data_IF_592205909927
#
_entry.id   IF_592205909927
#
_cell.length_a   1.000
_cell.length_b   1.000
_cell.length_c   1.000
_cell.angle_alpha   90.00
_cell.angle_beta   90.00
_cell.angle_gamma   90.00
#
_symmetry.space_group_name_H-M   'P 1'
#
loop_
_entity.id
_entity.type
_entity.pdbx_description
1 polymer ?
#
# COMPACT_ATOMS: atom_id res chain seq x y z
N UNK A 1 6.27 16.52 13.67
CA UNK A 1 6.71 15.69 12.68
C UNK A 1 5.85 14.17 12.72
N UNK A 2 4.92 13.54 12.30
CA UNK A 2 4.44 12.21 11.82
C UNK A 2 5.65 10.96 11.86
N UNK A 3 5.55 9.70 12.27
CA UNK A 3 6.50 8.70 11.55
C UNK A 3 5.59 8.16 10.12
N UNK A 4 6.49 7.45 9.65
CA UNK A 4 6.46 6.95 8.70
C UNK A 4 5.38 5.58 8.27
N UNK A 5 5.02 4.86 9.31
CA UNK A 5 3.54 4.47 9.34
C UNK A 5 2.34 4.98 9.26
N UNK A 6 2.54 6.22 9.40
CA UNK A 6 2.05 7.01 9.81
C UNK A 6 0.80 7.30 8.26
N UNK A 7 2.48 7.71 7.85
CA UNK A 7 1.83 8.81 6.71
C UNK A 7 1.51 7.26 5.60
N UNK A 8 2.43 6.64 5.43
CA UNK A 8 2.67 5.34 4.71
C UNK A 8 0.68 5.35 4.37
N UNK A 9 0.19 4.85 5.79
CA UNK A 9 -1.56 4.85 6.06
C UNK A 9 -2.28 5.44 5.66
N UNK A 10 -1.95 6.91 6.07
CA UNK A 10 -3.26 8.15 5.52
C UNK A 10 -3.27 8.10 4.23
N UNK A 11 -1.98 8.46 3.57
CA UNK A 11 -1.49 8.31 1.88
C UNK A 11 -2.44 7.28 1.03
N UNK A 12 -1.75 5.52 2.00
CA UNK A 12 -2.83 4.67 0.96
C UNK A 12 -4.44 5.05 1.30
N UNK A 13 -4.87 5.11 2.23
CA UNK A 13 -6.50 5.65 3.04
C UNK A 13 -6.93 6.63 1.59
N UNK A 14 -6.24 8.04 1.54
CA UNK A 14 -6.68 8.50 0.86
C UNK A 14 -6.51 8.18 -0.68
N UNK A 15 -6.07 7.85 -1.23
CA UNK A 15 -5.53 7.10 -2.38
C UNK A 15 -6.42 6.14 -3.12
N UNK A 16 -6.95 5.44 -2.38
CA UNK A 16 -7.93 4.00 -2.57
C UNK A 16 -9.38 5.01 -2.01
N UNK A 17 -9.52 5.66 -1.63
CA UNK A 17 -10.58 6.56 -2.23
C UNK A 17 -10.77 7.50 -3.32
N UNK A 18 -9.92 8.02 -3.30
CA UNK A 18 -10.09 8.73 -4.70
C UNK A 18 -9.94 7.91 -5.69
N UNK A 19 -9.08 6.95 -6.19
CA UNK A 19 -8.82 5.81 -6.93
C UNK A 19 -10.48 5.32 -6.99
N UNK A 20 -11.43 4.78 -6.12
CA UNK A 20 -12.73 4.42 -6.05
C UNK A 20 -13.24 5.74 -6.77
N UNK A 21 -13.65 6.79 -6.66
CA UNK A 21 -14.15 7.72 -6.90
C UNK A 21 -13.73 8.51 -8.55
N UNK A 22 -12.87 8.32 -9.06
CA UNK A 22 -12.35 8.47 -10.52
C UNK A 22 -12.89 6.65 -11.19
N UNK A 23 -12.68 6.20 -10.57
CA UNK A 23 -13.35 4.23 -11.15
C UNK A 23 -15.26 4.94 -11.59
N UNK A 24 -15.99 5.53 -10.41
CA UNK A 24 -17.33 5.63 -10.27
C UNK A 24 -17.73 6.72 -11.16
N UNK A 25 -16.63 7.96 -11.47
CA UNK A 25 -17.20 9.06 -11.52
C UNK A 25 -16.20 9.10 -13.39
N UNK A 26 -17.16 9.16 -14.90
CA UNK A 26 -16.53 9.41 -15.53
C UNK A 26 -16.06 10.53 -16.62
N UNK A 27 -16.09 11.56 -15.27
CA UNK A 27 -15.60 13.55 -16.14
C UNK A 27 -14.43 13.12 -15.01
N UNK A 28 -13.38 12.15 -14.27
CA UNK A 28 -12.49 12.21 -13.54
C UNK A 28 -11.43 11.32 -13.84
N UNK A 29 -10.26 11.68 -14.35
CA UNK A 29 -8.91 10.88 -14.48
C UNK A 29 -7.88 11.08 -13.94
N UNK A 30 -6.98 10.14 -13.55
CA UNK A 30 -5.80 10.28 -12.76
C UNK A 30 -5.05 11.27 -13.51
N UNK A 31 -4.46 12.03 -12.85
CA UNK A 31 -3.05 13.01 -13.35
C UNK A 31 -1.90 12.41 -13.85
N UNK A 32 -1.51 11.66 -13.22
CA UNK A 32 -0.30 10.61 -13.81
C UNK A 32 -0.23 9.42 -13.60
N UNK A 33 0.14 8.77 -15.12
CA UNK A 33 0.33 7.15 -14.94
C UNK A 33 0.53 6.52 -13.94
N UNK A 34 0.29 5.02 -13.83
CA UNK A 34 0.58 3.87 -12.83
C UNK A 34 -0.62 4.05 -11.75
N UNK A 35 -0.74 2.62 -10.90
CA UNK A 35 -1.52 2.11 -10.10
C UNK A 35 -0.82 1.74 -9.10
N UNK A 36 -0.93 1.98 -7.64
CA UNK A 36 -0.65 2.05 -6.49
C UNK A 36 -1.15 0.65 -6.00
N UNK A 37 -0.91 -0.40 -5.85
CA UNK A 37 -1.10 -1.60 -4.83
C UNK A 37 -1.02 -1.50 -3.86
N UNK A 38 -1.29 -1.53 -2.62
CA UNK A 38 -1.14 -1.48 -1.60
C UNK A 38 -0.88 -3.55 -0.61
N UNK A 39 -0.10 -3.67 0.14
CA UNK A 39 0.08 -4.74 0.61
C UNK A 39 -0.50 -4.77 2.37
N UNK A 40 -0.83 -3.92 2.01
CA UNK A 40 -1.86 -3.59 4.06
C UNK A 40 -3.25 -3.26 3.85
N UNK A 41 -4.27 -3.21 4.94
CA UNK A 41 -5.15 -2.67 4.33
C UNK A 41 -5.34 -1.43 5.28
N UNK A 42 -5.99 -0.16 4.66
CA UNK A 42 -5.75 1.20 5.35
C UNK A 42 -6.46 1.43 5.73
N UNK A 43 -6.09 2.21 7.43
CA UNK A 43 -6.94 2.32 8.56
C UNK A 43 -6.81 3.78 9.25
N UNK A 44 -7.24 4.98 8.89
CA UNK A 44 -7.59 5.83 9.44
C UNK A 44 -6.90 6.17 11.42
N UNK A 45 -8.05 4.91 11.10
CA UNK A 45 -8.12 4.87 13.17
C UNK A 45 -7.00 4.22 13.79
N UNK A 46 -6.51 3.15 13.12
CA UNK A 46 -4.76 2.76 13.73
C UNK A 46 -4.03 3.79 13.53
N UNK A 47 -3.58 4.54 13.70
CA UNK A 47 -2.70 5.76 13.73
C UNK A 47 -2.98 6.71 14.70
N UNK A 48 -2.71 7.65 14.84
CA UNK A 48 -3.02 8.48 15.96
C UNK A 48 -3.42 9.61 15.87
N UNK A 49 -4.46 9.53 16.29
CA UNK A 49 -5.83 10.81 16.57
C UNK A 49 -6.11 10.71 17.65
N UNK A 50 -7.37 12.04 17.87
CA UNK A 50 -7.93 12.43 19.04
C UNK A 50 -9.39 12.88 19.13
N UNK A 51 -9.74 11.28 17.86
CA UNK A 51 -11.43 11.18 17.76
C UNK A 51 -11.39 11.99 16.06
N UNK A 52 -12.24 11.62 15.62
CA UNK A 52 -12.59 12.36 14.07
C UNK A 52 -13.46 13.66 14.01
N UNK A 53 -13.30 14.29 13.17
CA UNK A 53 -14.57 15.53 13.25
C UNK A 53 -14.48 15.95 11.38
N UNK A 54 -15.97 16.50 11.28
CA UNK A 54 -15.97 16.69 10.14
C UNK A 54 -15.58 18.61 9.90
N UNK A 55 -15.32 18.50 11.06
CA UNK A 55 -14.99 20.32 11.32
C UNK A 55 -16.05 21.28 10.82
N UNK A 56 -15.68 22.11 9.81
CA UNK A 56 -16.76 23.22 9.80
C UNK A 56 -17.31 22.91 8.11
N UNK A 57 -17.43 21.75 7.62
CA UNK A 57 -17.74 21.24 6.37
C UNK A 57 -19.16 21.35 5.65
N UNK A 58 -20.52 21.11 6.99
CA UNK A 58 -21.24 21.01 6.83
C UNK A 58 -22.11 22.56 7.40
N UNK A 59 -21.31 22.48 8.98
CA UNK A 59 -21.92 23.68 9.53
C UNK A 59 -21.13 23.97 10.51
N UNK A 60 -21.01 25.63 11.28
CA UNK A 60 -20.45 25.73 12.39
C UNK A 60 -21.09 25.09 13.50
N UNK A 61 -19.80 24.21 14.47
CA UNK A 61 -20.29 23.40 15.61
C UNK A 61 -19.35 23.72 16.51
N UNK A 62 -20.19 23.63 17.54
CA UNK A 62 -18.73 24.12 19.06
C UNK A 62 -17.85 23.09 20.14
N UNK A 63 -18.28 21.75 19.22
CA UNK A 63 -17.67 20.36 19.88
C UNK A 63 -17.01 20.06 19.20
N UNK A 64 -16.19 20.30 19.03
CA UNK A 64 -15.12 19.62 17.47
C UNK A 64 -13.71 19.61 18.41
N UNK A 65 -13.74 19.70 19.55
CA UNK A 65 -12.33 19.23 20.85
C UNK A 65 -12.40 18.22 21.26
N UNK A 66 -11.46 16.99 21.35
CA UNK A 66 -10.99 15.75 22.24
C UNK A 66 -10.58 16.52 23.72
N UNK A 67 -11.75 16.36 24.62
CA UNK A 67 -12.02 16.89 26.17
C UNK A 67 -11.60 15.72 27.13
N UNK A 68 -11.41 14.73 26.26
CA UNK A 68 -11.60 13.00 27.48
C UNK A 68 -9.92 12.78 27.97
N UNK A 69 -9.27 12.80 26.77
CA UNK A 69 -7.35 12.92 26.54
C UNK A 69 -6.82 13.42 25.63
N UNK A 70 -5.82 13.78 26.24
CA UNK A 70 -4.82 14.28 25.18
C UNK A 70 -3.93 13.37 24.44
N UNK A 71 -3.97 12.36 24.45
CA UNK A 71 -3.13 10.85 24.43
C UNK A 71 -4.10 10.06 23.49
N UNK A 72 -3.55 9.59 22.45
CA UNK A 72 -3.89 8.44 21.53
C UNK A 72 -4.46 7.38 22.35
N UNK A 73 -6.12 6.95 22.59
CA UNK A 73 -6.79 6.09 23.13
C UNK A 73 -6.80 5.03 22.43
N UNK A 74 -6.71 5.05 21.40
CA UNK A 74 -6.99 3.91 19.87
C UNK A 74 -8.42 3.48 19.85
N UNK A 75 -8.85 2.22 19.12
CA UNK A 75 -9.55 2.07 19.01
C UNK A 75 -9.85 1.16 20.28
N UNK A 76 -11.51 0.92 20.60
CA UNK A 76 -12.47 0.00 21.27
C UNK A 76 -12.24 -1.78 20.72
N UNK A 77 -11.56 -2.67 21.16
CA UNK A 77 -11.74 -3.58 21.02
C UNK A 77 -12.04 -4.85 21.94
N UNK A 78 -12.56 -4.05 23.34
CA UNK A 78 -13.34 -5.49 24.32
C UNK A 78 -13.45 -4.96 25.27
N UNK A 79 -12.94 -5.16 26.42
CA UNK A 79 -13.60 -5.41 27.67
C UNK A 79 -12.51 -6.33 28.64
N UNK A 80 -12.57 -6.00 29.85
CA UNK A 80 -11.71 -6.60 30.92
C UNK A 80 -12.86 -7.60 31.42
N UNK A 81 -12.28 -8.32 31.64
CA UNK A 81 -13.27 -10.06 32.20
C UNK A 81 -12.61 -9.96 33.64
N UNK A 82 -11.80 -10.21 33.98
CA UNK A 82 -10.64 -10.45 35.20
C UNK A 82 -9.41 -9.59 35.31
N UNK A 83 -9.46 -8.99 36.43
CA UNK A 83 -7.56 -8.33 37.03
C UNK A 83 -6.94 -9.72 37.88
N UNK A 84 -5.49 -9.83 37.54
CA UNK A 84 -5.27 -10.77 38.52
C UNK A 84 -4.30 -9.71 38.43
N UNK A 85 -2.72 -10.66 39.65
CA UNK A 85 -2.02 -9.90 39.87
C UNK A 85 -0.63 -9.71 38.59
N UNK A 86 -0.70 -10.62 38.22
CA UNK A 86 0.52 -10.89 36.93
C UNK A 86 -0.04 -10.69 35.43
N UNK A 87 -1.68 -10.57 35.55
CA UNK A 87 -2.15 -10.74 34.36
C UNK A 87 -3.89 -10.30 33.60
N UNK A 88 -4.78 -10.36 32.70
CA UNK A 88 -5.94 -9.53 32.63
C UNK A 88 -6.24 -10.58 32.07
N UNK A 89 -6.93 -10.97 32.44
CA UNK A 89 -8.30 -12.11 31.09
C UNK A 89 -9.12 -11.05 30.64
N UNK A 90 -9.39 -11.06 29.41
CA UNK A 90 -10.27 -10.16 28.32
C UNK A 90 -10.94 -10.49 27.32
N UNK A 91 -12.42 -9.88 26.97
CA UNK A 91 -13.21 -10.46 25.86
C UNK A 91 -12.76 -9.09 24.85
N UNK A 92 -12.59 -9.94 23.22
CA UNK A 92 -12.04 -8.99 22.77
C UNK A 92 -13.24 -9.35 21.17
N UNK A 93 -13.33 -8.58 20.48
CA UNK A 93 -13.70 -8.59 19.29
C UNK A 93 -12.75 -8.88 18.17
N UNK A 94 -11.74 -8.34 17.84
CA UNK A 94 -10.62 -8.26 17.38
C UNK A 94 -9.82 -9.59 17.91
N UNK A 95 -8.58 -10.11 17.58
CA UNK A 95 -7.51 -11.05 17.80
C UNK A 95 -6.44 -10.25 18.29
N UNK A 96 -6.14 -10.40 19.43
CA UNK A 96 -4.82 -10.11 20.20
C UNK A 96 -3.29 -9.94 19.51
N UNK A 97 -2.17 -9.81 19.88
CA UNK A 97 -0.92 -10.01 19.54
C UNK A 97 -0.23 -10.03 20.37
N UNK A 98 1.11 -10.78 20.48
CA UNK A 98 2.27 -10.33 21.48
C UNK A 98 2.85 -8.49 21.01
N UNK A 99 3.18 -8.58 21.30
CA UNK A 99 3.44 -6.43 21.32
C UNK A 99 2.33 -5.65 20.91
N UNK A 100 1.17 -5.82 21.36
CA UNK A 100 0.25 -4.66 21.07
C UNK A 100 0.05 -4.17 22.58
N UNK A 101 -0.36 -2.70 22.09
CA UNK A 101 -0.56 -1.77 23.15
C UNK A 101 -1.87 -1.68 23.21
N UNK A 102 -2.12 -1.69 24.44
CA UNK A 102 -3.06 -2.10 25.18
C UNK A 102 -3.69 -1.05 26.48
N UNK A 103 -4.71 -0.42 26.58
CA UNK A 103 -4.90 0.57 27.43
C UNK A 103 -6.45 0.53 27.91
N UNK A 104 -7.35 1.19 28.81
CA UNK A 104 -8.31 1.12 29.61
C UNK A 104 -7.94 2.67 30.12
N UNK A 105 -9.22 3.67 29.91
CA UNK A 105 -9.58 5.08 30.14
C UNK A 105 -10.28 5.14 31.46
N UNK A 106 -9.88 5.74 32.09
CA UNK A 106 -10.68 5.80 33.48
C UNK A 106 -10.65 6.67 34.07
N UNK A 107 -11.55 7.67 33.83
CA UNK A 107 -11.99 9.47 34.20
C UNK A 107 -10.82 10.38 33.99
N UNK A 108 -10.48 9.79 32.82
CA UNK A 108 -9.57 10.95 31.55
C UNK A 108 -8.00 10.49 32.05
N UNK A 109 -7.41 9.52 32.64
CA UNK A 109 -6.91 8.71 32.80
C UNK A 109 -6.37 7.79 32.15
N UNK A 110 -5.35 7.89 30.98
CA UNK A 110 -5.14 6.45 30.26
C UNK A 110 -3.98 5.26 31.19
N UNK A 111 -4.92 4.26 31.49
CA UNK A 111 -3.75 3.37 32.04
C UNK A 111 -3.21 2.30 31.10
N UNK A 112 -2.34 2.65 30.14
CA UNK A 112 -1.75 1.83 29.38
C UNK A 112 -0.55 0.88 30.08
N UNK A 113 -0.90 -0.86 29.17
CA UNK A 113 0.00 -1.44 29.17
C UNK A 113 0.47 -2.09 27.88
N UNK A 114 1.88 -2.79 27.38
CA UNK A 114 2.19 -3.14 26.37
C UNK A 114 1.93 -4.61 26.61
N UNK A 115 1.31 -5.48 25.37
CA UNK A 115 1.27 -7.16 25.46
C UNK A 115 2.40 -7.54 25.71
N UNK A 116 2.53 -8.02 26.45
CA UNK A 116 4.30 -9.22 25.83
C UNK A 116 4.17 -10.63 25.53
N UNK A 117 2.95 -10.75 26.52
CA UNK A 117 2.17 -12.57 25.79
C UNK A 117 0.99 -12.17 25.92
N UNK A 118 0.16 -13.01 24.63
CA UNK A 118 -1.04 -13.48 24.85
C UNK A 118 -1.52 -14.80 24.24
N UNK A 119 -2.21 -14.82 24.96
CA UNK A 119 -3.18 -16.41 24.99
C UNK A 119 -4.40 -16.68 24.79
N UNK A 120 -4.94 -17.32 23.65
CA UNK A 120 -6.43 -17.49 23.53
C UNK A 120 -6.72 -18.29 24.48
N UNK A 121 -7.56 -17.75 24.98
CA UNK A 121 -8.22 -18.99 26.61
C UNK A 121 -9.94 -19.25 26.25
N UNK A 122 -10.08 -18.79 24.79
CA UNK A 122 -11.91 -19.03 24.90
C UNK A 122 -11.69 -18.54 23.18
N UNK A 123 -13.24 -18.61 22.76
CA UNK A 123 -13.99 -17.86 21.97
C UNK A 123 -13.49 -16.32 22.14
N UNK A 124 -13.26 -15.46 21.48
CA UNK A 124 -12.73 -14.43 21.73
C UNK A 124 -12.57 -13.79 23.22
N UNK A 125 -11.71 -15.02 23.51
CA UNK A 125 -11.01 -14.44 25.16
C UNK A 125 -9.69 -14.59 25.01
N UNK A 126 -8.88 -13.62 26.08
CA UNK A 126 -7.65 -13.83 25.92
C UNK A 126 -6.45 -13.84 27.11
N UNK A 127 -5.78 -14.22 27.85
CA UNK A 127 -5.10 -13.85 28.66
C UNK A 127 -4.02 -13.14 28.33
N UNK A 128 -4.00 -11.93 29.15
CA UNK A 128 -2.57 -10.49 28.76
C UNK A 128 -1.74 -10.97 29.54
N UNK A 129 -0.30 -11.39 29.57
CA UNK A 129 0.60 -10.87 30.62
C UNK A 129 0.92 -9.66 30.14
N UNK A 130 1.06 -8.00 30.72
CA UNK A 130 1.67 -7.26 30.33
C UNK A 130 3.25 -6.96 30.66
N UNK A 131 4.06 -6.47 29.52
CA UNK A 131 5.39 -6.68 29.71
C UNK A 131 5.78 -5.86 31.47
N UNK A 132 5.46 -4.86 32.07
CA UNK A 132 4.93 -4.46 33.30
C UNK A 132 3.70 -3.83 33.63
N UNK A 133 3.74 -4.39 35.17
CA UNK A 133 2.21 -4.35 35.54
C UNK A 133 2.10 -2.78 35.70
N UNK A 134 0.73 -2.57 35.15
CA UNK A 134 1.02 -1.16 35.74
C UNK A 134 0.46 -0.07 36.74
N UNK A 135 1.02 0.72 37.14
CA UNK A 135 1.42 0.91 37.99
C UNK A 135 0.13 1.08 39.36
N UNK A 136 -1.02 1.57 38.39
CA UNK A 136 -2.71 1.89 38.15
C UNK A 136 -3.61 1.15 38.04
N UNK A 137 -2.67 -0.14 37.92
CA UNK A 137 -3.49 -1.20 38.02
C UNK A 137 -4.83 -1.45 38.54
N UNK A 138 -4.57 -1.44 40.18
CA UNK A 138 -5.68 -1.20 41.04
C UNK A 138 -6.61 -0.54 40.47
N UNK A 139 -6.83 0.38 39.89
CA UNK A 139 -7.94 1.61 39.34
C UNK A 139 -8.73 0.59 38.14
N UNK A 140 -8.04 -0.71 37.60
CA UNK A 140 -9.03 -1.11 36.47
C UNK A 140 -10.00 -2.15 36.93
N UNK A 141 -11.09 -2.74 36.64
CA UNK A 141 -12.07 -3.30 36.91
C UNK A 141 -12.38 -4.35 35.80
N UNK A 142 -13.49 -5.53 36.38
CA UNK A 142 -13.94 -5.97 35.19
C UNK A 142 -15.61 -4.86 34.39
N UNK A 143 -15.49 -5.27 33.23
CA UNK A 143 -16.26 -4.32 32.47
C UNK A 143 -15.88 -2.99 32.00
N UNK A 144 -14.39 -2.84 32.45
CA UNK A 144 -14.24 -1.44 31.85
C UNK A 144 -13.79 -1.87 30.34
N UNK A 145 -13.94 -0.62 29.55
CA UNK A 145 -13.66 -1.20 28.08
C UNK A 145 -11.80 -1.11 27.55
N UNK A 146 -11.94 -1.93 27.06
CA UNK A 146 -10.31 -1.98 26.26
C UNK A 146 -10.27 -1.47 25.09
N UNK A 147 -8.82 -0.83 25.41
CA UNK A 147 -8.84 -0.23 23.75
C UNK A 147 -7.44 -0.56 23.24
N UNK A 148 -7.00 -0.44 22.33
CA UNK A 148 -5.90 -0.97 21.39
C UNK A 148 -5.43 0.26 20.41
N UNK A 149 -4.15 0.64 21.05
CA UNK A 149 -3.77 2.02 20.75
C UNK A 149 -2.62 1.73 19.87
N UNK A 150 -2.20 0.69 19.63
CA UNK A 150 -1.11 0.02 18.84
C UNK A 150 -1.21 -1.46 18.92
N UNK A 151 -1.65 -1.46 17.34
CA UNK A 151 -1.74 -3.09 16.60
C UNK A 151 -0.36 -3.19 16.06
N UNK A 152 0.30 -4.06 16.30
CA UNK A 152 1.46 -4.77 16.59
C UNK A 152 1.81 -5.48 14.90
N UNK A 153 1.07 -6.33 14.90
CA UNK A 153 0.91 -7.05 13.58
C UNK A 153 0.88 -6.11 11.93
N UNK A 154 0.00 -4.95 12.39
CA UNK A 154 -0.32 -4.34 11.43
C UNK A 154 0.45 -3.39 11.36
N UNK A 155 1.25 -2.84 12.41
CA UNK A 155 2.41 -1.92 12.44
C UNK A 155 3.77 -2.44 11.56
N UNK A 156 3.76 -3.99 11.67
CA UNK A 156 4.82 -4.43 11.12
C UNK A 156 4.70 -4.89 9.84
N UNK A 157 3.47 -4.90 9.57
CA UNK A 157 3.44 -4.94 7.92
C UNK A 157 3.93 -3.35 7.51
N UNK A 158 3.02 -2.69 7.77
CA UNK A 158 3.86 -1.09 7.49
C UNK A 158 5.75 -1.11 7.45
N UNK A 159 6.24 -1.88 8.50
CA UNK A 159 7.71 -1.44 8.28
C UNK A 159 8.39 -2.27 7.12
N UNK A 160 7.19 -3.39 6.14
CA UNK A 160 8.17 -3.67 5.19
C UNK A 160 7.51 -2.87 3.77
N UNK A 161 7.89 -3.51 2.51
CA UNK A 161 7.50 -2.85 1.67
C UNK A 161 6.03 -3.45 1.17
N UNK A 162 4.97 -1.99 1.98
CA UNK A 162 3.61 -1.76 1.96
C UNK A 162 3.48 -1.40 0.94
N UNK A 163 3.70 -1.10 -0.26
CA UNK A 163 3.17 -0.26 -1.48
C UNK A 163 4.31 -0.42 -2.38
N UNK A 164 3.62 -0.07 -3.80
CA UNK A 164 4.35 -0.79 -5.00
C UNK A 164 3.41 0.08 -6.03
N UNK A 165 3.90 1.16 -6.68
CA UNK A 165 3.48 1.98 -7.70
C UNK A 165 3.81 1.39 -9.20
N UNK A 166 3.46 0.81 -10.06
CA UNK A 166 3.55 0.40 -11.44
C UNK A 166 2.76 1.05 -12.86
N UNK A 167 3.70 1.15 -13.33
CA UNK A 167 3.01 1.45 -14.91
C UNK A 167 2.43 0.58 -15.76
N UNK A 168 1.31 0.46 -16.23
CA UNK A 168 1.24 -0.76 -17.50
C UNK A 168 1.88 -0.26 -18.71
N UNK A 169 2.27 -1.51 -19.29
CA UNK A 169 2.97 -1.17 -20.56
C UNK A 169 2.75 -2.86 -21.84
N UNK A 170 2.37 -2.28 -22.76
CA UNK A 170 2.06 -3.65 -23.58
C UNK A 170 3.48 -3.52 -24.17
N UNK A 171 3.71 -5.18 -24.45
CA UNK A 171 4.76 -5.62 -25.27
C UNK A 171 4.49 -6.11 -26.51
N UNK A 172 5.25 -6.07 -27.58
CA UNK A 172 5.08 -6.56 -28.72
C UNK A 172 6.57 -6.86 -29.21
N UNK A 173 6.81 -8.19 -29.43
CA UNK A 173 8.06 -9.15 -30.27
C UNK A 173 7.46 -9.40 -32.07
N UNK A 174 8.42 -8.64 -32.20
CA UNK A 174 7.90 -8.71 -34.08
C UNK A 174 9.19 -9.22 -34.45
N UNK A 175 9.52 -8.73 -36.19
CA UNK A 175 10.32 -9.41 -36.38
C UNK A 175 10.88 -10.58 -37.08
N UNK A 176 12.24 -10.71 -37.50
CA UNK A 176 12.51 -12.47 -37.96
C UNK A 176 13.94 -12.52 -37.49
N UNK A 177 14.64 -13.35 -37.66
CA UNK A 177 16.08 -14.19 -37.50
C UNK A 177 17.13 -13.12 -37.19
N UNK A 178 17.59 -12.02 -38.32
CA UNK A 178 18.58 -11.12 -38.07
C UNK A 178 17.83 -9.66 -37.55
N UNK A 179 16.52 -9.88 -37.26
CA UNK A 179 15.95 -8.37 -36.93
C UNK A 179 14.76 -8.42 -35.83
N UNK A 180 15.03 -8.64 -34.74
CA UNK A 180 13.87 -8.74 -33.64
C UNK A 180 13.49 -7.08 -33.55
N UNK A 181 12.68 -6.99 -33.26
CA UNK A 181 12.02 -5.58 -33.15
C UNK A 181 10.94 -5.85 -31.68
N UNK A 182 11.35 -5.49 -30.83
CA UNK A 182 10.63 -5.26 -29.43
C UNK A 182 9.96 -3.66 -29.07
N UNK A 183 8.93 -3.69 -29.28
CA UNK A 183 8.07 -2.64 -28.62
C UNK A 183 7.58 -2.20 -27.37
N UNK A 184 7.23 -1.42 -26.63
CA UNK A 184 7.13 -1.51 -25.51
C UNK A 184 6.13 0.01 -25.41
N UNK A 185 4.66 0.10 -25.26
CA UNK A 185 4.31 1.34 -25.16
C UNK A 185 2.89 1.37 -24.06
N UNK A 186 3.56 2.52 -22.97
CA UNK A 186 3.22 2.61 -21.95
C UNK A 186 1.83 3.21 -21.77
N UNK A 187 0.85 2.39 -21.20
CA UNK A 187 -0.63 3.16 -20.52
C UNK A 187 -0.96 4.77 -21.08
N UNK A 188 0.01 6.05 -21.20
CA UNK A 188 0.26 7.10 -21.02
C UNK A 188 0.23 7.30 -22.62
N UNK A 189 0.48 6.08 -23.57
CA UNK A 189 1.20 6.45 -24.70
C UNK A 189 2.31 6.23 -25.78
N UNK A 190 3.19 6.38 -24.30
CA UNK A 190 4.87 6.48 -25.12
C UNK A 190 5.06 5.07 -25.33
N UNK A 191 5.53 5.45 -25.98
CA UNK A 191 6.55 4.35 -27.31
C UNK A 191 7.74 4.33 -27.48
N UNK A 192 7.96 3.06 -27.54
CA UNK A 192 9.44 2.75 -28.19
C UNK A 192 9.96 1.79 -28.74
N UNK A 193 10.80 1.61 -29.28
CA UNK A 193 10.96 0.53 -29.89
C UNK A 193 12.69 0.37 -30.19
N UNK A 194 12.98 -1.22 -29.74
CA UNK A 194 14.23 -1.65 -29.74
C UNK A 194 14.34 -2.77 -30.61
N UNK A 195 15.54 -2.63 -31.39
CA UNK A 195 16.26 -3.64 -31.86
C UNK A 195 17.39 -4.04 -31.63
N UNK A 196 17.10 -5.73 -30.92
CA UNK A 196 18.35 -6.09 -29.99
C UNK A 196 19.31 -6.22 -31.38
N UNK A 197 20.60 -6.38 -31.08
CA UNK A 197 21.62 -7.24 -32.17
C UNK A 197 21.91 -8.80 -31.98
N UNK A 198 21.64 -9.36 -33.01
CA UNK A 198 21.60 -10.57 -32.79
C UNK A 198 21.11 -11.15 -33.86
N UNK A 199 21.61 -13.00 -34.27
CA UNK A 199 21.31 -13.61 -35.05
C UNK A 199 20.57 -14.78 -34.09
N UNK A 200 19.09 -14.97 -34.49
CA UNK A 200 18.24 -16.22 -33.86
C UNK A 200 17.94 -17.58 -34.46
N UNK A 201 18.46 -18.42 -33.68
CA UNK A 201 18.33 -19.59 -34.51
C UNK A 201 16.33 -20.37 -34.31
N UNK A 202 16.09 -20.54 -35.23
CA UNK A 202 14.54 -21.31 -35.34
C UNK A 202 14.56 -22.45 -33.78
N UNK A 203 13.57 -22.70 -33.00
CA UNK A 203 13.67 -23.54 -32.26
C UNK A 203 12.60 -25.01 -32.03
N UNK A 204 13.74 -26.11 -32.15
CA UNK A 204 13.42 -27.05 -32.16
C UNK A 204 11.94 -27.78 -31.35
N UNK A 205 11.62 -26.45 -30.19
CA UNK A 205 9.88 -26.40 -29.63
C UNK A 205 9.36 -25.34 -29.86
N UNK A 206 8.38 -25.36 -30.66
CA UNK A 206 7.55 -24.08 -30.81
C UNK A 206 6.97 -23.73 -29.79
N UNK A 207 6.08 -24.24 -29.18
CA UNK A 207 5.63 -24.36 -27.76
C UNK A 207 6.16 -23.97 -26.65
N UNK A 208 7.37 -24.26 -26.42
CA UNK A 208 8.24 -23.64 -25.00
C UNK A 208 8.43 -23.04 -25.32
N UNK A 209 9.15 -22.15 -26.70
CA UNK A 209 9.56 -21.43 -26.81
C UNK A 209 9.15 -19.67 -27.10
N UNK A 210 7.89 -20.22 -27.72
CA UNK A 210 6.83 -18.94 -27.30
C UNK A 210 6.31 -18.62 -25.66
N UNK A 211 6.18 -19.83 -25.33
CA UNK A 211 5.91 -19.55 -24.28
C UNK A 211 6.88 -19.11 -22.76
N UNK A 212 7.98 -19.72 -23.20
CA UNK A 212 9.76 -18.64 -22.84
C UNK A 212 10.11 -17.59 -22.96
N UNK A 213 9.41 -16.91 -24.43
CA UNK A 213 9.50 -15.49 -24.84
C UNK A 213 8.63 -14.46 -24.18
N UNK A 214 7.11 -14.88 -24.35
CA UNK A 214 6.33 -14.73 -23.49
C UNK A 214 6.36 -14.13 -22.06
N UNK A 215 6.47 -15.02 -20.93
CA UNK A 215 7.17 -15.06 -19.49
C UNK A 215 8.20 -14.36 -19.65
N UNK A 216 9.66 -14.33 -20.62
CA UNK A 216 10.47 -13.68 -19.61
C UNK A 216 10.27 -12.53 -20.36
N UNK A 217 9.55 -12.12 -21.13
CA UNK A 217 9.51 -10.29 -21.50
C UNK A 217 8.26 -9.57 -20.61
N UNK A 218 7.68 -10.68 -20.02
CA UNK A 218 6.86 -10.13 -18.51
C UNK A 218 7.53 -9.55 -17.63
N UNK A 219 8.88 -10.33 -17.07
CA UNK A 219 9.24 -10.26 -15.87
C UNK A 219 10.10 -8.87 -16.22
N UNK A 220 9.19 -7.72 -15.83
CA UNK A 220 9.67 -6.58 -15.44
C UNK A 220 9.81 -5.79 -14.27
N UNK A 221 10.07 -7.39 -13.16
CA UNK A 221 9.69 -6.73 -11.70
C UNK A 221 10.84 -5.89 -10.82
N UNK A 222 12.01 -5.64 -11.34
CA UNK A 222 13.04 -4.46 -11.23
C UNK A 222 12.74 -3.74 -11.55
N UNK A 223 11.31 -2.79 -12.19
CA UNK A 223 11.27 -1.77 -13.22
C UNK A 223 9.94 -0.92 -12.96
N UNK A 224 9.69 0.01 -12.99
CA UNK A 224 8.78 0.94 -13.00
C UNK A 224 7.34 0.28 -12.99
N UNK A 225 7.84 -0.79 -14.55
CA UNK A 225 6.43 -1.47 -15.00
C UNK A 225 5.64 -2.91 -14.86
N UNK A 226 5.02 -2.88 -15.24
CA UNK A 226 4.03 -4.24 -15.11
C UNK A 226 3.87 -4.38 -16.86
N UNK A 227 3.94 -5.73 -17.20
CA UNK A 227 2.92 -6.32 -18.61
C UNK A 227 2.03 -6.39 -18.51
N UNK A 228 0.95 -5.50 -18.94
CA UNK A 228 -0.24 -5.79 -19.23
C UNK A 228 -0.83 -6.33 -20.10
N UNK A 229 -0.31 -6.20 -21.22
CA UNK A 229 0.01 -7.45 -22.38
C UNK A 229 1.27 -7.79 -23.17
N UNK A 230 1.63 -8.63 -23.30
CA UNK A 230 2.44 -9.12 -24.48
C UNK A 230 1.81 -10.26 -25.65
N UNK A 231 2.52 -9.99 -26.83
CA UNK A 231 2.07 -10.71 -27.74
C UNK A 231 3.36 -10.46 -28.77
N UNK A 232 3.45 -11.67 -29.60
CA UNK A 232 4.49 -12.24 -30.35
C UNK A 232 4.08 -12.21 -31.37
N UNK A 233 4.66 -11.67 -32.30
CA UNK A 233 4.08 -11.21 -33.53
C UNK A 233 5.51 -12.14 -34.50
N UNK A 234 5.81 -13.26 -34.04
CA UNK A 234 7.07 -14.04 -34.87
C UNK A 234 6.22 -15.11 -36.31
N UNK A 235 6.60 -15.13 -37.48
CA UNK A 235 6.50 -15.87 -38.42
C UNK A 235 6.28 -17.43 -37.84
N UNK A 236 7.54 -17.74 -37.13
CA UNK A 236 7.78 -19.02 -36.36
C UNK A 236 8.40 -18.89 -34.94
N UNK A 237 9.10 -19.78 -34.54
CA UNK A 237 9.24 -19.98 -32.92
C UNK A 237 10.46 -19.37 -33.27
N UNK A 238 11.08 -18.34 -32.09
CA UNK A 238 12.80 -18.45 -32.59
C UNK A 238 13.61 -18.84 -31.16
N UNK A 239 14.65 -19.15 -30.89
CA UNK A 239 15.46 -19.27 -29.83
C UNK A 239 16.25 -18.37 -29.43
N UNK A 240 15.73 -17.81 -28.29
CA UNK A 240 16.43 -16.76 -27.44
C UNK A 240 17.03 -17.02 -26.22
N UNK A 241 18.08 -17.17 -25.84
CA UNK A 241 18.81 -17.00 -24.90
C UNK A 241 18.12 -16.52 -23.49
N UNK A 242 17.87 -16.99 -22.56
CA UNK A 242 17.33 -16.17 -21.04
C UNK A 242 18.09 -14.72 -21.01
N UNK A 243 19.44 -15.22 -21.18
CA UNK A 243 20.50 -13.82 -20.65
C UNK A 243 20.00 -12.30 -21.58
N UNK A 244 19.88 -12.84 -22.92
CA UNK A 244 19.51 -11.87 -24.04
C UNK A 244 18.45 -11.66 -23.75
N UNK A 245 17.58 -12.29 -23.52
CA UNK A 245 16.07 -11.74 -23.28
C UNK A 245 16.25 -11.05 -21.97
N UNK A 246 16.20 -10.87 -20.72
CA UNK A 246 16.64 -10.30 -20.24
C UNK A 246 17.41 -8.82 -20.42
N UNK A 247 18.60 -8.78 -21.18
CA UNK A 247 19.35 -7.84 -21.45
C UNK A 247 18.45 -7.06 -22.07
N UNK A 248 17.55 -7.20 -23.60
CA UNK A 248 16.32 -6.44 -24.47
C UNK A 248 15.64 -6.21 -23.27
N UNK A 249 15.09 -6.51 -22.56
CA UNK A 249 13.85 -6.20 -21.48
C UNK A 249 14.46 -4.64 -20.86
N UNK A 250 15.86 -4.83 -20.36
CA UNK A 250 16.37 -3.72 -19.48
C UNK A 250 16.90 -3.12 -20.62
N UNK A 251 17.14 -2.82 -21.71
CA UNK A 251 17.13 -1.61 -22.65
C UNK A 251 16.28 -1.20 -23.07
N UNK A 252 15.10 -1.84 -23.25
CA UNK A 252 13.84 -1.10 -23.66
C UNK A 252 13.22 -1.06 -22.22
N UNK A 253 12.97 -0.95 -21.12
CA UNK A 253 13.13 -0.51 -19.86
C UNK A 253 13.58 0.29 -19.96
N UNK A 254 14.99 0.85 -20.04
CA UNK A 254 15.74 2.06 -19.74
C UNK A 254 15.44 3.38 -20.97
N UNK A 255 15.32 2.66 -22.31
CA UNK A 255 14.62 3.43 -23.28
C UNK A 255 13.21 3.82 -23.23
N UNK A 256 12.05 3.35 -22.37
CA UNK A 256 10.59 3.75 -22.51
C UNK A 256 10.87 4.53 -21.21
N UNK A 257 11.82 4.71 -19.89
CA UNK A 257 11.81 5.33 -18.59
C UNK A 257 12.76 6.90 -19.55
N UNK A 258 13.66 6.91 -20.46
CA UNK A 258 14.23 7.81 -21.21
C UNK A 258 13.15 9.20 -22.10
N UNK A 259 12.18 8.04 -22.57
CA UNK A 259 11.45 8.70 -23.54
C UNK A 259 9.95 9.06 -22.61
N UNK A 260 9.64 8.39 -21.66
CA UNK A 260 8.26 8.73 -20.50
C UNK A 260 8.68 10.50 -20.23
N UNK A 261 10.17 10.55 -19.58
CA UNK A 261 10.71 11.54 -18.92
C UNK A 261 11.05 12.96 -20.35
N UNK A 262 11.14 12.45 -21.08
CA UNK A 262 11.23 13.32 -22.72
C UNK A 262 9.74 13.61 -23.41
N UNK A 263 8.84 13.38 -22.86
CA UNK A 263 7.57 13.42 -23.20
C UNK A 263 6.83 14.09 -22.26
N UNK A 264 6.94 14.39 -20.74
CA UNK A 264 6.31 15.05 -19.87
C UNK A 264 6.71 16.55 -20.48
N UNK A 265 5.66 17.48 -20.47
CA UNK A 265 5.60 18.52 -20.37
C UNK A 265 5.15 19.31 -19.42
N UNK A 266 5.84 20.44 -18.82
CA UNK A 266 4.77 21.47 -17.85
C UNK A 266 4.05 22.05 -18.55
N UNK A 267 2.98 22.71 -18.97
CA UNK A 267 1.90 23.49 -18.95
C UNK A 267 2.40 24.58 -18.36
N UNK A 268 2.49 25.67 -18.99
CA UNK A 268 2.94 26.64 -18.44
C UNK A 268 1.52 27.16 -17.65
N UNK A 269 1.53 27.36 -16.04
CA UNK A 269 0.49 28.44 -15.49
C UNK A 269 0.52 29.91 -15.85
N UNK A 270 -0.67 30.21 -16.11
CA UNK A 270 -0.51 31.63 -16.55
C UNK A 270 -1.39 32.20 -15.30
N UNK A 271 -0.61 33.12 -14.47
CA UNK A 271 -0.73 33.76 -13.47
C UNK A 271 -2.33 34.32 -13.32
N UNK A 272 -3.21 33.23 -12.33
CA UNK A 272 -4.46 34.31 -12.08
C UNK A 272 -4.52 35.27 -11.13
N UNK A 273 -4.90 36.67 -11.65
CA UNK A 273 -4.69 37.70 -11.01
C UNK A 273 -5.84 37.71 -9.40
N UNK A 274 -5.52 38.09 -8.23
CA UNK A 274 -6.11 37.45 -7.15
C UNK A 274 -7.55 38.30 -6.87
N UNK A 275 -8.23 37.71 -6.82
CA UNK A 275 -9.71 38.69 -6.76
C UNK A 275 -9.53 39.83 -5.82
N UNK A 276 -10.11 41.17 -6.10
CA UNK A 276 -10.03 42.14 -5.50
C UNK A 276 -10.17 41.99 -4.15
N UNK A 277 -9.69 42.64 -2.84
CA UNK A 277 -10.36 42.24 -1.10
C UNK A 277 -11.68 43.02 -1.63
N UNK A 278 -12.47 41.94 -0.78
CA UNK A 278 -14.10 42.40 -0.83
C UNK A 278 -14.29 43.12 0.69
#
# INVERSE_FOLDING_TARGET
YKDMSYVKNITAHYRQMLDAIIEERGDLARASSGRTEHFFVPSTEKTFHRGSTDYFVNARKGDIGAFDSPKFIGLPVGEVLKVAKDHLDVAVTEPLANGDGLNVLIKREVVGFRANTVEKTGENQYRVWPNEMPADLHKIRPHHPLNRNLDHNWQQALTKTSSERRVAVDIELGGWQEQLILTLTSEEGVRITHTPDGQFDEANNAEKAMNNLKDGLAKLGQTLYYARDVQINLPGALFVPNSLLNQFRREAADMLDAARLASYQRGSRKPVADPAPV
#
